data_IF_882297494638
#
_entry.id   IF_882297494638
#
_cell.length_a   1.000
_cell.length_b   1.000
_cell.length_c   1.000
_cell.angle_alpha   90.00
_cell.angle_beta   90.00
_cell.angle_gamma   90.00
#
_symmetry.space_group_name_H-M   'P 1'
#
loop_
_entity.id
_entity.type
_entity.pdbx_description
1 polymer ?
#
# COMPACT_ATOMS: atom_id res chain seq x y z
N UNK A 1 -11.60 -15.92 41.81
CA UNK A 1 -11.12 -15.41 42.64
C UNK A 1 -9.08 -15.84 41.91
N UNK A 2 -9.28 -15.75 40.64
CA UNK A 2 -8.23 -15.77 39.75
C UNK A 2 -8.61 -14.69 39.11
N UNK A 3 -9.49 -13.75 38.38
CA UNK A 3 -9.84 -12.95 37.68
C UNK A 3 -9.20 -11.58 37.99
N UNK A 4 -8.70 -11.32 39.56
CA UNK A 4 -8.49 -9.78 40.00
C UNK A 4 -6.89 -9.69 39.73
N UNK A 5 -5.99 -10.98 39.96
CA UNK A 5 -4.73 -11.03 39.74
C UNK A 5 -3.89 -10.70 38.38
N UNK A 6 -4.90 -10.65 36.77
CA UNK A 6 -4.61 -10.40 35.64
C UNK A 6 -4.74 -8.90 35.22
N UNK A 7 -5.75 -8.48 35.97
CA UNK A 7 -6.09 -6.40 35.71
C UNK A 7 -4.54 -6.28 36.49
N UNK A 8 -4.86 -6.41 37.76
CA UNK A 8 -3.30 -5.50 37.97
C UNK A 8 -1.97 -5.81 37.36
N UNK A 9 -2.10 -6.02 36.50
CA UNK A 9 -0.88 -6.81 35.89
C UNK A 9 -0.23 -5.53 34.79
N UNK A 10 -1.42 -5.43 33.76
CA UNK A 10 -1.43 -4.40 32.98
C UNK A 10 -1.43 -3.00 33.72
N UNK A 11 -2.26 -2.49 34.54
CA UNK A 11 -2.09 -1.54 35.21
C UNK A 11 -0.62 -0.90 36.00
N UNK A 12 0.15 -1.68 36.46
CA UNK A 12 1.18 -1.77 36.65
C UNK A 12 2.59 -1.70 35.88
N UNK A 13 2.18 -2.69 34.64
CA UNK A 13 3.20 -1.88 33.53
C UNK A 13 3.27 -0.72 33.02
N UNK A 14 1.52 -0.22 33.13
CA UNK A 14 1.50 1.10 32.40
C UNK A 14 2.36 1.63 33.56
N UNK A 15 1.89 1.86 34.73
CA UNK A 15 2.38 3.19 35.93
C UNK A 15 4.15 2.53 35.62
N UNK A 16 4.79 1.67 35.58
CA UNK A 16 6.28 1.66 35.56
C UNK A 16 6.59 2.15 34.22
N UNK A 17 5.51 2.05 33.69
CA UNK A 17 6.23 3.13 32.03
C UNK A 17 6.16 4.62 32.55
N UNK A 18 5.03 4.91 32.99
CA UNK A 18 5.40 6.38 33.47
C UNK A 18 6.29 7.22 34.28
N UNK A 19 6.55 5.96 35.55
CA UNK A 19 7.11 6.17 36.41
C UNK A 19 9.02 6.28 35.59
N UNK A 20 9.19 5.41 34.84
CA UNK A 20 10.66 5.52 33.82
C UNK A 20 10.59 7.33 32.99
N UNK A 21 9.15 7.41 32.53
CA UNK A 21 9.35 8.67 31.21
C UNK A 21 9.59 9.60 32.96
N UNK A 22 9.23 9.81 34.24
CA UNK A 22 9.39 10.85 35.23
C UNK A 22 10.67 10.95 35.40
N UNK A 23 11.91 9.43 35.10
CA UNK A 23 13.05 9.32 35.53
C UNK A 23 14.17 9.34 34.18
N UNK A 24 13.24 9.89 33.52
CA UNK A 24 14.04 10.22 31.91
C UNK A 24 15.65 10.59 32.39
N UNK A 25 15.66 11.72 32.95
CA UNK A 25 17.05 12.22 33.05
C UNK A 25 18.01 11.62 34.21
N UNK A 26 17.69 10.64 34.64
CA UNK A 26 18.52 10.01 36.01
C UNK A 26 18.53 8.37 35.46
N UNK A 27 18.25 8.05 34.30
CA UNK A 27 18.80 6.67 33.80
C UNK A 27 18.75 7.04 32.53
N UNK A 28 20.37 5.74 32.11
CA UNK A 28 20.76 6.10 30.85
C UNK A 28 20.01 4.77 29.56
N UNK A 29 19.55 3.97 30.57
CA UNK A 29 19.20 2.44 29.70
C UNK A 29 17.38 2.86 29.71
N UNK A 30 16.67 4.06 29.80
CA UNK A 30 15.47 4.19 29.85
C UNK A 30 14.33 3.41 28.66
N UNK A 31 15.10 4.01 27.38
CA UNK A 31 14.60 3.54 26.45
C UNK A 31 14.67 1.73 26.09
N UNK A 32 15.53 1.19 26.86
CA UNK A 32 15.59 -0.23 26.76
C UNK A 32 14.25 -1.06 28.16
N UNK A 33 14.70 -0.31 29.22
CA UNK A 33 13.89 -1.20 30.04
C UNK A 33 12.58 -0.40 29.93
N UNK A 34 12.38 0.13 29.38
CA UNK A 34 10.90 1.13 28.77
C UNK A 34 10.30 0.10 27.53
N UNK A 35 10.98 -0.26 27.07
CA UNK A 35 10.98 -1.07 25.95
C UNK A 35 10.43 -2.50 26.02
N UNK A 36 11.16 -2.75 27.32
CA UNK A 36 11.15 -4.46 27.98
C UNK A 36 9.60 -4.44 28.48
N UNK A 37 9.09 -3.61 29.51
CA UNK A 37 7.91 -3.29 29.62
C UNK A 37 6.68 -3.29 28.69
N UNK A 38 6.91 -2.85 27.74
CA UNK A 38 6.40 -2.67 26.93
C UNK A 38 5.90 -4.60 25.99
N UNK A 39 7.40 -4.78 26.06
CA UNK A 39 7.09 -6.47 25.51
C UNK A 39 6.42 -7.56 25.92
N UNK A 40 6.45 -7.59 27.58
CA UNK A 40 5.96 -7.90 28.51
C UNK A 40 4.61 -7.89 28.81
N UNK A 41 4.45 -6.44 28.71
CA UNK A 41 2.90 -6.01 28.59
C UNK A 41 2.15 -7.06 26.80
N UNK A 42 2.90 -6.94 25.95
CA UNK A 42 2.50 -7.51 24.72
C UNK A 42 2.42 -9.00 24.96
N UNK A 43 3.53 -9.47 25.48
CA UNK A 43 3.43 -11.11 25.34
C UNK A 43 2.34 -11.17 26.51
N UNK A 44 2.25 -10.83 27.92
CA UNK A 44 0.96 -11.24 28.55
C UNK A 44 -0.35 -10.97 28.02
N UNK A 45 -0.54 -10.16 26.92
CA UNK A 45 -2.02 -9.54 26.18
C UNK A 45 -1.76 -11.44 24.81
N UNK A 46 -0.85 -11.46 24.77
CA UNK A 46 -0.75 -12.58 23.29
C UNK A 46 -1.12 -13.65 23.88
N UNK A 47 -0.56 -13.98 25.07
CA UNK A 47 -0.72 -15.47 25.49
C UNK A 47 -2.15 -15.97 25.71
N UNK A 48 -2.74 -15.07 26.00
CA UNK A 48 -4.53 -15.73 26.42
C UNK A 48 -5.65 -14.71 25.73
N UNK A 49 -5.66 -14.08 24.77
CA UNK A 49 -6.55 -13.11 24.28
C UNK A 49 -8.28 -13.64 24.51
N UNK A 50 -9.00 -13.64 25.45
CA UNK A 50 -9.89 -13.51 25.36
C UNK A 50 -11.05 -11.85 26.21
N UNK A 51 -12.23 -12.34 25.55
CA UNK A 51 -13.11 -10.53 25.61
C UNK A 51 -13.01 -10.01 26.84
N UNK A 52 -12.77 -11.19 27.96
CA UNK A 52 -12.18 -10.41 29.71
C UNK A 52 -11.13 -9.87 29.39
N UNK A 53 -10.23 -10.20 28.90
CA UNK A 53 -8.82 -9.45 28.98
C UNK A 53 -8.50 -8.21 27.95
N UNK A 54 -9.27 -8.66 26.71
CA UNK A 54 -9.78 -7.07 26.39
C UNK A 54 -10.26 -5.97 26.14
N UNK A 55 -11.35 -6.07 27.38
CA UNK A 55 -11.92 -5.40 28.34
C UNK A 55 -10.94 -4.70 28.98
N UNK A 56 -10.29 -5.49 29.73
CA UNK A 56 -9.19 -4.73 30.94
C UNK A 56 -8.03 -4.14 30.31
N UNK A 57 -7.72 -4.64 29.01
CA UNK A 57 -6.83 -3.74 28.56
C UNK A 57 -7.06 -2.57 27.90
N UNK A 58 -8.32 -2.13 27.48
CA UNK A 58 -8.88 -1.46 26.79
C UNK A 58 -9.24 -0.52 27.94
N UNK A 59 -9.29 -0.77 29.40
CA UNK A 59 -9.50 0.17 30.39
C UNK A 59 -8.00 0.68 30.74
N UNK A 60 -7.23 -0.21 31.37
CA UNK A 60 -5.96 0.13 31.47
C UNK A 60 -5.32 0.93 30.11
N UNK A 61 -5.00 0.62 29.11
CA UNK A 61 -4.95 1.56 27.81
C UNK A 61 -5.49 2.73 27.56
N UNK A 62 -7.23 3.16 27.85
CA UNK A 62 -7.92 4.29 27.20
C UNK A 62 -7.91 4.73 28.35
N UNK A 63 -8.28 4.75 29.37
CA UNK A 63 -8.83 4.98 30.57
C UNK A 63 -8.18 5.63 31.79
N UNK A 64 -8.74 6.71 32.55
CA UNK A 64 -7.73 7.60 33.60
C UNK A 64 -6.70 8.43 33.07
N UNK A 65 -5.80 8.88 33.99
CA UNK A 65 -4.74 9.92 33.96
C UNK A 65 -3.56 9.30 33.40
N UNK A 66 -3.10 7.90 33.70
CA UNK A 66 -1.96 7.01 33.49
C UNK A 66 -2.29 6.26 33.09
N UNK A 67 -2.26 6.29 31.30
CA UNK A 67 -2.14 5.38 29.75
C UNK A 67 -1.76 5.64 29.32
N UNK A 68 -1.65 4.21 28.03
CA UNK A 68 -0.71 4.60 26.98
C UNK A 68 -1.03 5.54 26.17
N UNK A 69 -2.01 6.11 25.86
CA UNK A 69 -2.23 7.48 24.72
C UNK A 69 -1.24 8.42 25.45
N UNK A 70 -1.89 8.76 27.09
CA UNK A 70 -1.05 10.02 27.63
C UNK A 70 0.72 9.52 28.06
N UNK A 71 1.17 8.56 27.93
CA UNK A 71 2.37 8.15 27.93
C UNK A 71 2.94 8.56 26.51
N UNK A 72 2.20 8.17 25.15
CA UNK A 72 2.58 8.48 23.91
C UNK A 72 2.76 10.24 23.60
N UNK A 73 1.39 10.76 23.53
CA UNK A 73 1.48 12.09 23.85
C UNK A 73 2.80 13.02 25.03
N UNK A 74 2.98 12.13 26.16
CA UNK A 74 4.43 13.21 26.89
C UNK A 74 5.76 12.54 26.39
N UNK A 75 6.01 11.77 25.69
CA UNK A 75 6.96 11.24 25.18
C UNK A 75 7.37 11.30 23.31
N UNK A 76 6.07 12.13 23.01
CA UNK A 76 6.23 12.37 21.41
C UNK A 76 7.52 13.57 21.29
N UNK A 77 8.19 14.18 21.78
CA UNK A 77 8.98 15.08 22.03
C UNK A 77 10.54 14.39 22.07
N UNK A 78 10.50 13.35 22.92
CA UNK A 78 11.56 12.83 23.62
C UNK A 78 12.42 11.61 22.57
N UNK A 79 13.74 12.35 22.47
CA UNK A 79 14.46 11.59 21.28
C UNK A 79 14.81 10.18 21.98
N UNK A 80 14.88 10.29 23.30
CA UNK A 80 15.29 9.15 23.96
C UNK A 80 14.58 7.54 23.91
N UNK A 81 13.63 7.75 23.76
CA UNK A 81 12.10 6.99 23.97
C UNK A 81 11.87 6.26 22.36
N UNK A 82 12.79 6.42 21.40
CA UNK A 82 12.21 6.04 20.09
C UNK A 82 12.21 4.52 19.98
N UNK A 83 12.64 3.70 20.64
CA UNK A 83 12.24 2.49 20.77
C UNK A 83 10.91 1.63 21.35
N UNK A 84 11.03 2.11 22.21
CA UNK A 84 9.99 2.28 23.32
C UNK A 84 8.19 2.60 22.31
N UNK A 85 8.71 3.66 21.91
CA UNK A 85 7.13 4.12 21.08
C UNK A 85 7.17 3.12 19.87
N UNK A 86 7.99 2.94 19.17
CA UNK A 86 7.89 2.61 17.99
C UNK A 86 6.88 0.47 18.66
N UNK A 87 7.66 -0.09 20.02
CA UNK A 87 6.96 -1.53 20.23
C UNK A 87 6.11 -0.76 20.54
N UNK A 88 5.28 0.71 21.22
CA UNK A 88 3.88 0.75 22.08
C UNK A 88 3.14 0.61 20.14
N UNK A 89 3.60 1.15 19.31
CA UNK A 89 2.88 1.63 18.73
C UNK A 89 2.50 0.34 17.61
N UNK A 90 3.42 -0.57 16.90
CA UNK A 90 3.50 -2.26 17.05
C UNK A 90 2.76 -3.15 18.21
N UNK A 91 2.24 -2.59 19.10
CA UNK A 91 1.62 -3.39 20.00
C UNK A 91 0.09 -2.91 19.61
N UNK A 92 -0.16 -2.07 19.44
CA UNK A 92 -1.26 -1.02 19.27
C UNK A 92 -1.55 -1.03 18.05
N UNK A 93 -0.96 -1.74 17.26
CA UNK A 93 -1.19 -2.19 15.83
C UNK A 93 -2.08 -4.59 16.00
N UNK A 94 -0.73 -4.82 16.69
CA UNK A 94 -2.01 -5.92 16.97
C UNK A 94 -2.83 -6.08 18.34
N UNK A 95 -3.08 -5.02 18.76
CA UNK A 95 -4.41 -4.78 19.67
C UNK A 95 -5.37 -4.38 18.88
N UNK A 96 -5.12 -3.22 18.25
CA UNK A 96 -6.74 -2.90 17.44
C UNK A 96 -7.10 -3.92 16.72
N UNK A 97 -6.43 -4.55 15.68
CA UNK A 97 -6.65 -5.47 14.72
C UNK A 97 -7.42 -6.88 15.53
N UNK A 98 -6.85 -7.27 16.90
CA UNK A 98 -7.42 -8.03 17.88
C UNK A 98 -9.11 -7.67 18.85
N UNK A 99 -8.56 -6.00 19.31
CA UNK A 99 -9.96 -5.76 19.62
C UNK A 99 -11.53 -5.49 18.65
N UNK A 100 -10.85 -4.99 17.55
CA UNK A 100 -12.26 -5.01 16.37
C UNK A 100 -13.04 -3.91 16.66
N UNK A 101 -14.00 -4.33 16.74
CA UNK A 101 -15.26 -2.90 16.89
C UNK A 101 -14.94 -1.95 18.20
N UNK A 102 -14.34 -3.15 19.30
CA UNK A 102 -14.46 -2.70 20.48
C UNK A 102 -13.66 -2.05 20.57
N UNK A 103 -12.59 -0.98 19.86
CA UNK A 103 -11.74 0.03 20.11
C UNK A 103 -12.80 1.41 19.42
N UNK A 104 -13.61 1.02 18.76
CA UNK A 104 -14.37 2.49 18.27
C UNK A 104 -14.51 3.23 19.17
N UNK A 105 -15.46 3.26 20.67
CA UNK A 105 -15.25 4.33 21.53
C UNK A 105 -13.86 4.76 21.41
N UNK A 106 -12.68 4.22 21.42
CA UNK A 106 -11.85 5.30 21.50
C UNK A 106 -11.17 5.63 20.62
N UNK A 107 -11.28 5.40 19.44
CA UNK A 107 -11.00 5.32 17.84
C UNK A 107 -10.54 6.85 17.62
N UNK A 108 -11.11 8.23 18.18
CA UNK A 108 -11.30 9.55 18.06
C UNK A 108 -10.16 9.73 18.77
N UNK A 109 -10.16 9.69 19.62
CA UNK A 109 -8.83 9.82 20.92
C UNK A 109 -7.16 9.86 19.91
N UNK A 110 -7.73 7.91 19.79
CA UNK A 110 -6.86 6.49 19.52
C UNK A 110 -5.72 8.31 18.17
N UNK A 111 -6.82 8.57 17.43
CA UNK A 111 -6.21 9.19 15.90
C UNK A 111 -5.63 10.26 16.22
N UNK A 112 -6.28 11.03 17.32
CA UNK A 112 -6.18 11.94 17.77
C UNK A 112 -4.25 12.30 18.53
N UNK A 113 -4.19 11.30 19.12
CA UNK A 113 -2.72 10.59 19.46
C UNK A 113 -1.91 10.43 18.73
N UNK A 114 -2.16 9.63 17.91
CA UNK A 114 -1.68 9.02 16.62
C UNK A 114 -1.04 10.49 15.92
N UNK A 115 -2.05 11.49 15.27
CA UNK A 115 -1.58 12.61 14.48
C UNK A 115 -0.52 13.40 15.33
N UNK A 116 -0.70 13.59 16.44
CA UNK A 116 0.06 14.53 17.34
C UNK A 116 1.75 14.17 17.40
N UNK A 117 1.61 13.11 17.87
CA UNK A 117 3.24 12.29 17.24
C UNK A 117 3.43 12.06 16.25
N UNK A 118 2.57 11.74 14.67
CA UNK A 118 3.06 12.30 13.62
C UNK A 118 3.56 13.38 13.41
N UNK A 119 2.93 14.56 13.89
CA UNK A 119 3.67 15.70 13.58
C UNK A 119 4.22 16.31 14.89
N UNK A 120 4.89 15.66 15.60
CA UNK A 120 5.66 16.53 16.54
C UNK A 120 7.14 15.68 17.10
N UNK A 121 6.88 13.73 16.63
CA UNK A 121 8.20 13.17 16.39
C UNK A 121 9.11 14.01 15.50
N UNK A 122 10.22 13.32 15.56
CA UNK A 122 11.05 14.07 14.27
C UNK A 122 11.83 12.32 13.86
N UNK A 123 11.85 11.14 14.63
CA UNK A 123 12.22 9.71 14.27
C UNK A 123 10.97 9.49 13.45
N UNK A 124 11.77 9.17 11.73
CA UNK A 124 10.95 8.45 10.41
C UNK A 124 10.30 7.06 10.83
N UNK A 125 10.99 6.32 11.84
CA UNK A 125 11.01 4.86 12.03
C UNK A 125 9.31 4.80 13.59
N UNK A 126 9.18 5.94 14.20
CA UNK A 126 8.27 6.46 15.09
C UNK A 126 6.85 6.81 13.79
N UNK A 127 7.35 8.49 13.25
CA UNK A 127 6.06 8.25 12.43
C UNK A 127 5.50 7.18 11.41
N UNK A 128 6.34 5.93 10.94
CA UNK A 128 6.40 5.33 9.86
C UNK A 128 5.45 4.20 11.00
N UNK A 129 5.83 3.39 12.00
CA UNK A 129 4.65 2.87 12.51
C UNK A 129 3.26 3.51 13.27
N UNK A 130 3.06 4.62 13.17
CA UNK A 130 1.88 4.62 13.24
C UNK A 130 0.86 4.62 11.78
N UNK A 131 1.15 4.74 10.47
CA UNK A 131 0.54 4.10 9.73
C UNK A 131 -0.34 2.75 9.47
N UNK A 132 0.48 1.62 10.01
CA UNK A 132 -0.14 0.66 10.42
C UNK A 132 -1.38 0.76 11.30
N UNK A 133 -1.37 1.13 12.41
CA UNK A 133 -2.42 1.61 13.34
C UNK A 133 -3.70 2.47 12.49
N UNK A 134 -3.34 3.57 12.11
CA UNK A 134 -4.06 3.88 11.81
C UNK A 134 -4.88 3.83 10.40
N UNK A 135 -4.61 2.90 9.55
CA UNK A 135 -5.09 1.81 8.47
C UNK A 135 -5.89 0.93 8.90
N UNK A 136 -5.59 0.47 10.24
CA UNK A 136 -6.37 -0.82 10.71
C UNK A 136 -7.79 -0.08 11.39
N UNK A 137 -6.87 1.10 12.05
CA UNK A 137 -8.45 1.94 12.50
C UNK A 137 -9.18 2.41 11.69
N UNK A 138 -8.75 3.07 10.82
CA UNK A 138 -9.87 3.79 9.73
C UNK A 138 -10.68 2.37 8.77
N UNK A 139 -10.16 1.11 8.27
CA UNK A 139 -10.71 0.50 8.31
C UNK A 139 -11.98 -0.42 8.91
N UNK A 140 -11.93 -0.51 10.20
CA UNK A 140 -12.30 -0.49 11.57
C UNK A 140 -13.79 0.31 11.83
N UNK A 141 -13.51 1.86 11.32
CA UNK A 141 -14.34 2.73 11.93
C UNK A 141 -15.10 3.35 10.46
N UNK A 142 -15.49 2.70 9.55
CA UNK A 142 -15.91 2.82 7.67
C UNK A 142 -17.52 3.27 8.35
N UNK A 143 -17.95 2.75 9.30
CA UNK A 143 -19.48 2.90 10.03
C UNK A 143 -19.58 4.11 10.63
N UNK A 144 -18.24 4.59 11.53
CA UNK A 144 -18.50 5.03 12.69
C UNK A 144 -18.49 6.53 12.22
N UNK A 145 -19.89 7.39 12.50
CA UNK A 145 -19.85 8.54 12.01
C UNK A 145 -19.04 9.83 12.89
N UNK A 146 -18.96 9.44 13.85
CA UNK A 146 -17.52 10.31 14.72
C UNK A 146 -16.06 10.18 13.88
N UNK A 147 -15.74 9.12 13.36
CA UNK A 147 -14.54 9.05 12.63
C UNK A 147 -14.69 9.51 10.92
N UNK A 148 -15.82 9.73 10.37
CA UNK A 148 -16.23 10.72 9.46
C UNK A 148 -15.88 11.74 9.61
N UNK A 149 -16.23 12.92 10.35
CA UNK A 149 -16.18 14.12 10.94
C UNK A 149 -14.02 14.39 11.07
N UNK A 150 -13.40 13.17 11.15
CA UNK A 150 -11.66 13.78 11.25
C UNK A 150 -10.90 13.13 9.68
N UNK A 151 -11.85 12.48 8.76
CA UNK A 151 -11.11 12.12 7.60
C UNK A 151 -10.40 13.54 7.27
N UNK A 152 -11.58 14.53 6.75
CA UNK A 152 -11.32 16.16 6.30
C UNK A 152 -9.44 16.63 7.11
N UNK A 153 -9.91 16.11 8.16
CA UNK A 153 -8.23 16.75 9.01
C UNK A 153 -7.16 15.88 8.87
N UNK A 154 -7.30 14.41 8.55
CA UNK A 154 -6.23 13.93 8.45
C UNK A 154 -5.86 13.56 6.82
N UNK A 155 -6.64 13.98 6.03
CA UNK A 155 -6.71 14.72 4.90
C UNK A 155 -5.84 15.38 3.95
N UNK A 156 -5.61 16.64 4.65
CA UNK A 156 -4.81 17.61 4.49
C UNK A 156 -3.75 17.92 5.22
N UNK A 157 -3.64 16.95 6.39
CA UNK A 157 -2.53 16.50 7.39
C UNK A 157 -1.44 15.90 6.19
N UNK A 158 -1.83 14.77 5.94
CA UNK A 158 -1.36 14.35 4.60
C UNK A 158 -0.51 14.45 3.15
N UNK A 159 -1.65 15.45 3.52
CA UNK A 159 -1.64 15.83 1.60
C UNK A 159 -0.43 16.91 1.67
N UNK A 160 -0.78 17.95 3.04
CA UNK A 160 0.99 18.92 3.20
C UNK A 160 2.21 18.53 3.31
N UNK A 161 2.33 16.98 3.71
CA UNK A 161 4.05 16.21 4.07
C UNK A 161 4.39 15.58 2.70
N UNK A 162 3.27 15.54 1.41
CA UNK A 162 3.74 14.83 0.53
C UNK A 162 4.19 16.24 -0.88
N UNK A 163 3.80 17.72 0.22
CA UNK A 163 4.58 18.62 -0.40
C UNK A 163 3.35 19.63 -1.62
N UNK A 164 3.14 20.84 -1.78
CA UNK A 164 2.69 21.53 -2.54
C UNK A 164 4.06 22.58 -2.67
N UNK A 165 4.67 22.67 -1.47
CA UNK A 165 6.01 23.47 -1.82
C UNK A 165 7.23 23.79 -0.51
N UNK A 166 7.12 22.89 0.31
CA UNK A 166 7.85 23.29 1.27
C UNK A 166 8.43 21.52 2.38
N UNK A 167 7.64 20.52 2.00
CA UNK A 167 8.05 19.30 3.06
C UNK A 167 9.49 18.97 3.28
N UNK A 168 9.53 18.57 4.56
CA UNK A 168 11.26 17.90 5.11
C UNK A 168 10.99 16.73 5.15
N UNK A 169 9.68 16.00 4.83
CA UNK A 169 9.54 14.59 5.16
C UNK A 169 10.54 13.90 4.41
N UNK A 170 11.36 12.88 4.77
CA UNK A 170 11.89 11.85 4.37
C UNK A 170 10.90 10.83 3.00
N UNK A 171 11.62 10.53 2.52
CA UNK A 171 11.23 9.40 1.19
C UNK A 171 10.29 8.45 1.64
N UNK A 172 10.55 8.17 2.49
CA UNK A 172 9.93 6.86 3.47
C UNK A 172 8.28 7.76 3.73
N UNK A 173 8.49 8.54 4.53
CA UNK A 173 7.60 8.73 4.98
C UNK A 173 6.35 9.66 4.04
N UNK A 174 7.02 10.46 2.66
CA UNK A 174 6.24 10.64 1.51
C UNK A 174 5.44 9.57 0.93
N UNK A 175 6.68 8.25 0.72
CA UNK A 175 5.81 7.01 0.23
C UNK A 175 4.36 6.08 1.22
N UNK A 176 4.35 6.57 2.69
CA UNK A 176 3.33 6.29 3.35
C UNK A 176 2.18 6.76 3.66
N UNK A 177 2.07 8.43 3.16
CA UNK A 177 1.31 9.29 3.04
C UNK A 177 0.72 9.62 2.05
N UNK A 178 1.19 8.91 0.61
CA UNK A 178 0.62 8.73 -0.36
C UNK A 178 0.00 7.50 -0.10
N UNK A 179 0.34 6.12 0.39
CA UNK A 179 -0.42 4.90 0.37
C UNK A 179 -1.61 5.27 0.92
N UNK A 180 -1.61 6.11 2.43
CA UNK A 180 -2.55 6.00 3.28
C UNK A 180 -3.76 7.23 2.36
N UNK A 181 -3.04 7.97 1.87
CA UNK A 181 -4.20 8.83 1.22
C UNK A 181 -5.38 8.29 -0.22
N UNK A 182 -4.57 6.97 -0.35
CA UNK A 182 -5.51 6.06 -0.97
C UNK A 182 -6.00 5.43 0.16
N UNK A 183 -5.83 5.16 0.64
CA UNK A 183 -6.74 4.24 1.72
C UNK A 183 -7.81 4.79 2.14
N UNK A 184 -7.37 5.87 2.43
CA UNK A 184 -8.88 7.30 2.53
C UNK A 184 -9.35 7.40 1.72
N UNK A 185 -8.80 7.46 -0.02
CA UNK A 185 -10.13 7.29 -1.09
C UNK A 185 -10.67 5.50 -0.95
N UNK A 186 -10.18 4.53 -0.79
CA UNK A 186 -11.01 3.36 -0.59
C UNK A 186 -12.24 3.46 0.61
N UNK A 187 -12.01 3.34 1.96
CA UNK A 187 -12.93 3.70 2.75
C UNK A 187 -13.30 4.76 2.84
N UNK A 188 -13.33 5.82 2.78
CA UNK A 188 -14.34 7.09 2.97
C UNK A 188 -14.55 8.12 1.24
N UNK A 189 -14.75 7.40 0.27
CA UNK A 189 -14.85 8.29 -0.87
C UNK A 189 -15.48 9.35 -1.19
N UNK A 190 -16.93 9.48 -0.06
CA UNK A 190 -17.61 10.65 0.08
C UNK A 190 -16.41 11.92 0.39
N UNK A 191 -16.06 11.85 1.38
CA UNK A 191 -15.48 13.16 1.82
C UNK A 191 -13.74 12.97 1.31
N UNK A 192 -13.26 12.21 0.33
CA UNK A 192 -12.46 12.01 -0.39
C UNK A 192 -12.72 12.93 -2.03
N UNK A 193 -13.86 12.94 -2.37
CA UNK A 193 -14.34 13.50 -3.55
C UNK A 193 -13.33 14.88 -4.25
N UNK A 194 -13.88 15.63 -3.13
CA UNK A 194 -13.43 17.05 -3.50
C UNK A 194 -11.55 17.07 -3.36
N UNK A 195 -10.88 16.10 -3.04
CA UNK A 195 -9.43 15.83 -2.63
C UNK A 195 -8.69 14.94 -3.99
N UNK A 196 -10.00 14.10 -4.57
CA UNK A 196 -9.28 12.77 -5.58
C UNK A 196 -9.07 13.06 -6.46
N UNK A 197 -9.69 13.75 -7.95
CA UNK A 197 -9.40 14.58 -9.09
C UNK A 197 -9.74 16.13 -8.90
N UNK A 198 -8.78 16.94 -9.61
CA UNK A 198 -7.25 16.64 -10.09
C UNK A 198 -6.35 16.73 -9.41
N UNK A 199 -6.61 16.98 -8.06
CA UNK A 199 -5.15 17.00 -6.65
C UNK A 199 -4.29 15.98 -6.49
N UNK A 200 -5.05 14.69 -6.02
CA UNK A 200 -4.51 13.86 -5.76
C UNK A 200 -3.72 12.63 -6.62
N UNK A 201 -4.39 12.64 -7.91
CA UNK A 201 -4.28 11.92 -8.83
C UNK A 201 -3.21 12.65 -9.23
N UNK A 202 -3.32 14.14 -9.71
CA UNK A 202 -2.20 14.48 -11.11
C UNK A 202 -0.73 14.77 -9.25
N UNK A 203 -0.86 14.18 -8.04
CA UNK A 203 0.19 14.47 -7.65
C UNK A 203 0.45 12.97 -7.28
N UNK A 204 0.22 11.59 -7.52
CA UNK A 204 0.62 10.00 -7.56
C UNK A 204 0.90 10.06 -8.95
N UNK A 205 0.50 10.85 -9.99
CA UNK A 205 1.07 10.65 -11.63
C UNK A 205 2.46 11.56 -11.77
N UNK A 206 2.76 12.50 -10.75
CA UNK A 206 3.70 13.17 -10.95
C UNK A 206 5.06 12.52 -10.28
N UNK A 207 4.64 12.21 -8.74
CA UNK A 207 5.88 11.14 -8.06
C UNK A 207 6.06 10.14 -9.08
N UNK A 208 5.26 9.17 -10.05
CA UNK A 208 5.70 8.34 -10.77
C UNK A 208 6.45 8.34 -11.72
N UNK A 209 5.95 9.73 -12.88
CA UNK A 209 6.40 10.33 -13.82
C UNK A 209 8.18 11.02 -13.33
N UNK A 210 8.39 11.13 -12.00
CA UNK A 210 9.69 11.21 -11.56
C UNK A 210 10.43 10.61 -11.24
N UNK A 211 9.68 9.89 -10.79
CA UNK A 211 10.62 8.47 -10.14
C UNK A 211 10.42 6.72 -11.30
N UNK A 212 10.06 7.19 -12.09
CA UNK A 212 9.75 5.78 -13.30
C UNK A 212 10.70 6.31 -14.52
N UNK A 213 10.52 8.02 -14.67
CA UNK A 213 10.26 7.87 -16.62
C UNK A 213 11.31 9.17 -16.26
N UNK A 214 11.74 9.82 -15.76
CA UNK A 214 12.65 11.31 -15.26
C UNK A 214 14.34 10.27 -14.95
N UNK A 215 15.64 11.07 -15.21
CA UNK A 215 16.69 10.57 -14.82
C UNK A 215 17.24 10.99 -13.30
N UNK A 216 16.34 10.99 -12.74
CA UNK A 216 16.50 11.27 -10.83
C UNK A 216 16.72 10.20 -9.72
N UNK A 217 17.50 10.87 -9.17
CA UNK A 217 17.79 9.64 -7.72
C UNK A 217 16.48 9.13 -7.50
N UNK A 218 16.62 7.71 -8.10
CA UNK A 218 15.23 6.60 -7.62
C UNK A 218 14.92 6.71 -6.05
N UNK A 219 14.06 7.28 -5.86
CA UNK A 219 13.39 6.62 -4.40
C UNK A 219 12.33 5.86 -4.32
N UNK A 220 12.59 4.37 -4.43
CA UNK A 220 11.71 3.61 -4.11
C UNK A 220 10.36 3.46 -3.61
N UNK A 221 10.60 4.08 -2.56
CA UNK A 221 9.83 4.27 -2.02
C UNK A 221 8.19 4.72 -1.51
N UNK A 222 9.08 5.80 -2.27
CA UNK A 222 7.94 6.92 -3.06
C UNK A 222 6.95 6.10 -4.04
N UNK A 223 8.07 6.10 -4.94
CA UNK A 223 7.13 4.91 -6.23
C UNK A 223 6.08 3.87 -5.86
N UNK A 224 6.35 3.53 -4.79
CA UNK A 224 5.55 2.25 -4.31
C UNK A 224 4.26 2.57 -3.46
N UNK A 225 4.66 3.54 -2.81
CA UNK A 225 3.36 4.41 -2.13
C UNK A 225 2.63 5.35 -3.21
N UNK A 226 3.32 5.74 -3.87
CA UNK A 226 2.15 6.34 -5.23
C UNK A 226 1.21 5.04 -5.88
N UNK A 227 1.54 3.83 -6.21
CA UNK A 227 0.96 2.32 -6.64
C UNK A 227 0.37 2.28 -5.72
N UNK A 228 0.77 2.25 -4.29
CA UNK A 228 -0.18 1.35 -3.41
C UNK A 228 -1.29 2.14 -3.00
N UNK A 229 -0.78 3.60 -3.05
CA UNK A 229 -1.87 4.89 -3.25
C UNK A 229 -3.14 4.99 -4.23
N UNK A 230 -2.84 4.87 -5.40
CA UNK A 230 -3.38 4.09 -6.50
C UNK A 230 -3.98 3.00 -7.12
N UNK A 231 -4.27 1.88 -6.02
CA UNK A 231 -4.29 1.03 -5.98
C UNK A 231 -5.85 0.92 -4.85
N UNK A 232 -5.45 1.63 -4.21
CA UNK A 232 -6.97 2.17 -3.00
C UNK A 232 -8.03 3.14 -4.03
N UNK A 233 -7.29 3.84 -4.22
CA UNK A 233 -7.81 5.21 -5.53
C UNK A 233 -9.08 4.45 -5.98
N UNK A 234 -8.42 3.60 -6.93
CA UNK A 234 -8.43 2.78 -8.17
C UNK A 234 -10.48 1.94 -7.81
N UNK A 235 -10.36 1.56 -6.49
CA UNK A 235 -11.58 1.25 -6.19
C UNK A 235 -12.81 2.06 -6.49
N UNK A 236 -12.88 3.13 -5.63
CA UNK A 236 -14.03 4.32 -6.13
C UNK A 236 -13.47 5.32 -7.27
N UNK A 237 -12.09 5.55 -7.38
CA UNK A 237 -11.94 6.67 -8.97
C UNK A 237 -11.71 6.10 -9.74
N UNK A 238 -12.20 5.93 -11.03
CA UNK A 238 -11.53 6.16 -12.21
C UNK A 238 -10.77 7.35 -13.11
N UNK A 239 -9.56 7.02 -12.90
CA UNK A 239 -9.07 8.55 -13.74
C UNK A 239 -9.87 9.04 -15.68
N UNK A 240 -9.42 9.78 -16.28
CA UNK A 240 -10.01 9.90 -17.44
C UNK A 240 -9.30 9.04 -18.81
N UNK A 241 -10.09 8.41 -19.44
CA UNK A 241 -9.50 7.76 -20.60
C UNK A 241 -9.32 8.67 -21.56
N UNK A 242 -10.22 9.67 -21.58
CA UNK A 242 -9.83 10.67 -22.63
C UNK A 242 -8.02 11.33 -22.48
N UNK A 243 -7.12 11.66 -23.86
CA UNK A 243 -6.25 12.36 -23.95
C UNK A 243 -5.95 13.36 -22.96
N UNK A 244 -5.04 13.66 -22.66
CA UNK A 244 -4.80 15.01 -21.85
C UNK A 244 -4.82 16.45 -23.50
N UNK A 245 -3.81 16.00 -24.12
CA UNK A 245 -3.47 16.40 -25.56
C UNK A 245 -3.24 15.45 -26.94
N UNK A 246 -3.09 16.03 -27.83
CA UNK A 246 -3.53 15.05 -29.10
C UNK A 246 -1.24 15.14 -29.13
N UNK A 247 -1.18 13.39 -28.80
CA UNK A 247 0.05 13.05 -28.67
C UNK A 247 1.03 13.09 -29.93
N UNK A 248 2.19 13.71 -29.65
CA UNK A 248 3.14 14.22 -30.87
C UNK A 248 3.67 13.22 -31.82
N UNK A 249 3.82 13.55 -33.03
CA UNK A 249 3.77 12.58 -34.15
C UNK A 249 4.87 12.02 -33.79
N UNK A 250 5.42 10.60 -34.15
CA UNK A 250 5.67 9.40 -33.77
C UNK A 250 7.23 9.61 -34.89
N UNK A 251 8.04 10.58 -34.62
CA UNK A 251 9.48 10.97 -35.18
C UNK A 251 10.44 10.94 -34.42
N UNK A 252 11.59 9.74 -35.05
CA UNK A 252 12.47 9.47 -34.15
C UNK A 252 13.49 10.42 -33.71
N UNK A 253 13.76 10.50 -33.10
CA UNK A 253 15.20 11.51 -32.40
C UNK A 253 16.01 11.22 -33.20
N UNK A 254 16.93 12.28 -33.50
CA UNK A 254 18.25 12.16 -34.36
C UNK A 254 19.27 11.87 -33.35
N UNK A 255 18.89 11.74 -32.01
CA UNK A 255 20.19 11.22 -30.45
C UNK A 255 18.91 10.91 -29.96
N UNK A 256 19.59 10.08 -28.91
CA UNK A 256 18.98 9.20 -27.37
C UNK A 256 18.46 9.88 -26.63
N UNK A 257 18.74 11.61 -26.51
CA UNK A 257 18.31 12.02 -25.63
C UNK A 257 17.09 13.01 -26.13
N UNK A 258 17.09 13.32 -27.26
CA UNK A 258 15.73 13.22 -28.42
C UNK A 258 14.71 12.69 -27.98
N UNK A 259 15.22 10.63 -28.36
CA UNK A 259 14.36 10.09 -27.96
C UNK A 259 13.71 10.28 -26.77
N UNK A 260 14.30 9.92 -25.44
CA UNK A 260 13.87 9.91 -24.39
C UNK A 260 12.99 11.30 -24.14
N UNK A 261 13.63 12.94 -24.73
CA UNK A 261 12.40 13.97 -24.48
C UNK A 261 11.10 13.54 -24.82
N UNK A 262 11.04 12.78 -26.47
CA UNK A 262 10.07 12.65 -26.41
C UNK A 262 9.44 11.70 -26.15
N UNK A 263 10.12 10.79 -25.74
CA UNK A 263 9.48 9.18 -25.01
C UNK A 263 8.60 9.88 -23.32
N UNK A 264 9.55 10.84 -22.89
CA UNK A 264 8.54 11.85 -21.52
C UNK A 264 7.68 11.67 -21.94
N UNK A 265 7.44 13.09 -22.93
CA UNK A 265 6.21 14.18 -23.73
C UNK A 265 5.32 13.24 -24.48
N UNK A 266 5.68 12.06 -24.73
CA UNK A 266 3.99 11.64 -25.34
C UNK A 266 3.56 10.73 -23.99
N UNK A 267 4.11 10.32 -22.69
CA UNK A 267 3.55 9.91 -21.74
C UNK A 267 2.83 11.05 -20.77
N UNK A 268 3.17 12.34 -21.00
CA UNK A 268 2.28 13.31 -20.67
C UNK A 268 1.29 13.23 -21.17
N UNK A 269 1.42 12.93 -22.57
CA UNK A 269 0.15 13.74 -23.39
C UNK A 269 -0.88 12.44 -23.23
N UNK A 270 -0.72 11.05 -23.14
CA UNK A 270 -1.57 10.28 -22.58
C UNK A 270 -2.85 10.36 -21.88
N UNK A 271 -4.03 9.82 -21.49
CA UNK A 271 -5.11 9.91 -20.75
C UNK A 271 -4.37 9.01 -19.41
N UNK A 272 -5.16 9.82 -18.16
CA UNK A 272 -3.99 9.47 -16.90
C UNK A 272 -4.60 8.10 -16.60
N UNK A 273 -5.56 7.15 -17.12
CA UNK A 273 -6.01 6.01 -16.94
C UNK A 273 -4.56 5.16 -17.52
N UNK A 274 -3.85 5.74 -18.94
CA UNK A 274 -3.23 5.07 -19.75
C UNK A 274 -1.41 5.11 -18.95
N UNK A 275 -1.77 6.20 -18.20
CA UNK A 275 -0.15 6.66 -17.38
C UNK A 275 -0.25 5.94 -16.08
N UNK A 276 -1.42 5.45 -15.56
CA UNK A 276 -1.40 4.69 -14.75
C UNK A 276 -0.66 3.15 -15.09
N UNK A 277 -1.39 3.29 -16.26
CA UNK A 277 -1.25 1.55 -16.80
C UNK A 277 0.55 1.98 -16.80
N UNK A 278 1.60 2.51 -17.44
CA UNK A 278 2.32 2.75 -17.89
C UNK A 278 3.23 2.60 -16.65
N UNK A 279 2.84 3.14 -15.93
CA UNK A 279 3.23 3.18 -14.56
C UNK A 279 3.76 1.76 -14.02
N UNK A 280 2.56 1.06 -13.74
CA UNK A 280 2.47 -0.17 -13.55
C UNK A 280 3.34 -1.21 -14.09
N UNK A 281 2.95 -0.80 -15.56
CA UNK A 281 4.13 -1.77 -16.24
C UNK A 281 5.59 -1.94 -15.82
N UNK A 282 5.66 -0.37 -15.80
CA UNK A 282 7.02 -0.02 -15.76
C UNK A 282 7.94 -0.77 -13.96
N UNK A 283 6.93 -0.74 -13.27
CA UNK A 283 7.33 -0.93 -11.76
C UNK A 283 7.68 -2.67 -11.89
N UNK A 284 7.01 -3.53 -12.63
CA UNK A 284 6.95 -4.50 -12.72
C UNK A 284 8.12 -5.27 -13.66
N UNK A 285 8.89 -4.38 -14.36
CA UNK A 285 9.92 -4.22 -15.43
C UNK A 285 11.12 -3.71 -14.85
N UNK A 286 10.98 -3.37 -13.39
CA UNK A 286 12.13 -3.10 -12.44
C UNK A 286 13.07 -4.49 -12.12
N UNK A 287 14.62 -4.43 -12.91
CA UNK A 287 15.38 -6.15 -12.50
C UNK A 287 15.70 -6.20 -11.60
N UNK A 288 15.83 -5.27 -10.52
CA UNK A 288 17.07 -5.40 -9.34
C UNK A 288 17.00 -5.64 -8.88
N UNK A 289 17.06 -7.18 -8.54
CA UNK A 289 16.92 -8.04 -7.75
C UNK A 289 17.55 -8.68 -6.06
N UNK A 290 18.47 -7.74 -5.44
CA UNK A 290 18.87 -8.20 -4.65
C UNK A 290 18.45 -7.83 -2.97
N UNK A 291 17.60 -7.40 -3.20
CA UNK A 291 17.51 -7.05 -1.42
C UNK A 291 15.99 -7.12 -0.96
N UNK A 292 15.32 -7.23 0.15
CA UNK A 292 14.16 -7.82 0.35
C UNK A 292 13.18 -6.10 0.36
N UNK A 293 13.59 -4.99 0.58
CA UNK A 293 13.50 -3.94 0.75
C UNK A 293 12.88 -3.05 -0.79
N UNK A 294 13.57 -3.87 -1.88
CA UNK A 294 13.88 -3.69 -3.24
C UNK A 294 12.54 -4.05 -3.67
N UNK A 295 11.36 -5.09 -2.78
CA UNK A 295 10.08 -5.80 -3.69
C UNK A 295 9.04 -4.92 -3.88
N UNK A 296 8.75 -3.82 -2.69
CA UNK A 296 8.33 -2.58 -2.40
C UNK A 296 7.60 -2.34 -3.42
N UNK A 297 8.13 -1.94 -4.95
CA UNK A 297 7.72 -1.17 -5.64
C UNK A 297 7.15 -2.16 -6.86
N UNK A 298 7.52 -3.42 -7.16
CA UNK A 298 7.11 -4.79 -7.40
C UNK A 298 5.78 -5.47 -7.20
N UNK A 299 6.21 -5.52 -5.84
CA UNK A 299 4.66 -5.77 -5.14
C UNK A 299 3.66 -5.18 -5.43
N UNK A 300 3.79 -3.99 -5.19
CA UNK A 300 3.17 -2.84 -5.84
C UNK A 300 2.13 -2.59 -6.70
N UNK A 301 2.98 -2.74 -8.33
CA UNK A 301 2.66 -3.07 -9.78
C UNK A 301 1.97 -4.38 -9.88
N UNK A 302 2.69 -5.56 -9.33
CA UNK A 302 2.06 -6.75 -9.38
C UNK A 302 0.57 -6.51 -8.71
N UNK A 303 0.21 -6.03 -7.26
CA UNK A 303 -0.94 -6.18 -6.63
C UNK A 303 -1.71 -4.72 -7.63
N UNK A 304 -1.25 -3.97 -8.18
CA UNK A 304 -2.32 -3.05 -9.38
C UNK A 304 -2.72 -3.74 -10.55
N UNK A 305 -1.96 -4.67 -10.95
CA UNK A 305 -2.97 -5.67 -12.08
C UNK A 305 -3.43 -6.96 -11.50
N UNK A 306 -3.33 -7.11 -10.25
CA UNK A 306 -4.06 -8.27 -9.56
C UNK A 306 -5.41 -7.61 -9.21
N UNK A 307 -5.25 -6.25 -8.72
CA UNK A 307 -6.53 -5.74 -8.50
C UNK A 307 -7.84 -5.15 -9.48
N UNK A 308 -6.87 -4.46 -10.36
CA UNK A 308 -7.27 -3.52 -11.49
C UNK A 308 -7.43 -3.56 -13.24
N UNK A 309 -6.67 -4.98 -13.28
CA UNK A 309 -6.38 -5.64 -14.88
C UNK A 309 -7.62 -5.41 -15.59
N UNK A 310 -8.87 -5.26 -15.36
CA UNK A 310 -9.85 -4.95 -15.84
C UNK A 310 -10.37 -3.66 -16.77
N UNK A 311 -9.37 -2.61 -15.97
CA UNK A 311 -9.39 -1.27 -16.04
C UNK A 311 -8.25 -0.98 -17.62
N UNK A 312 -7.79 -2.21 -17.86
CA UNK A 312 -6.15 -1.64 -18.32
C UNK A 312 -6.55 -2.32 -19.78
N UNK A 313 -7.93 -3.22 -20.06
CA UNK A 313 -7.95 -4.47 -21.19
C UNK A 313 -7.38 -3.92 -22.17
N UNK A 314 -8.11 -2.63 -22.99
CA UNK A 314 -7.21 -2.44 -24.32
C UNK A 314 -5.75 -1.87 -24.30
N UNK A 315 -5.17 -1.54 -22.96
CA UNK A 315 -3.34 -1.87 -22.91
C UNK A 315 -2.91 -2.79 -22.45
N UNK A 316 -3.72 -4.02 -22.20
CA UNK A 316 -2.68 -4.85 -21.86
C UNK A 316 -3.21 -6.04 -23.14
N UNK A 317 -4.11 -5.92 -23.68
CA UNK A 317 -4.41 -6.37 -25.17
C UNK A 317 -3.08 -6.08 -26.27
N UNK A 318 -3.14 -4.95 -25.90
CA UNK A 318 -1.37 -4.26 -26.98
C UNK A 318 0.25 -4.90 -26.55
N UNK A 319 0.05 -4.59 -25.08
CA UNK A 319 1.35 -5.08 -24.69
C UNK A 319 1.18 -6.70 -24.31
N UNK A 320 0.78 -7.13 -24.59
CA UNK A 320 0.45 -8.85 -23.71
C UNK A 320 1.63 -9.57 -23.56
N UNK A 321 2.58 -9.88 -24.66
CA UNK A 321 3.33 -10.38 -24.24
C UNK A 321 4.36 -9.71 -23.59
N UNK A 322 4.86 -8.61 -23.04
CA UNK A 322 5.57 -8.11 -22.64
C UNK A 322 5.69 -7.95 -20.65
N UNK A 323 3.90 -7.79 -20.55
CA UNK A 323 3.56 -7.69 -19.37
C UNK A 323 3.14 -9.32 -19.12
N UNK A 324 2.97 -10.15 -20.04
CA UNK A 324 3.51 -11.57 -19.53
C UNK A 324 4.01 -12.00 -19.23
N UNK A 325 4.95 -11.59 -19.85
CA UNK A 325 6.70 -11.93 -19.93
C UNK A 325 7.59 -11.50 -18.01
N UNK A 326 6.93 -10.25 -17.91
CA UNK A 326 7.25 -9.99 -16.22
C UNK A 326 6.42 -10.23 -15.45
N UNK A 327 5.26 -10.37 -15.35
CA UNK A 327 4.39 -11.57 -14.39
C UNK A 327 5.29 -12.97 -14.09
N UNK A 328 5.54 -13.49 -15.18
CA UNK A 328 5.66 -15.10 -15.33
C UNK A 328 6.94 -14.85 -14.24
N UNK A 329 7.84 -14.14 -14.54
CA UNK A 329 9.24 -14.07 -14.03
C UNK A 329 9.23 -13.38 -12.59
N UNK A 330 8.55 -12.94 -12.38
CA UNK A 330 7.54 -12.82 -11.14
C UNK A 330 7.29 -14.15 -9.90
N UNK A 331 6.16 -14.51 -11.01
CA UNK A 331 5.87 -15.89 -10.34
C UNK A 331 6.89 -16.73 -10.36
N UNK A 332 7.81 -17.07 -10.78
CA UNK A 332 9.10 -18.00 -10.71
C UNK A 332 9.92 -17.74 -10.00
N UNK A 333 9.80 -16.49 -9.31
CA UNK A 333 10.68 -15.82 -7.95
C UNK A 333 10.60 -16.58 -6.92
N UNK A 334 11.55 -16.88 -6.31
CA UNK A 334 12.34 -17.39 -5.08
C UNK A 334 11.17 -16.84 -3.68
N UNK A 335 11.22 -15.60 -3.41
CA UNK A 335 10.54 -14.56 -2.77
C UNK A 335 8.63 -15.15 -3.02
N UNK A 336 8.45 -15.57 -1.60
CA UNK A 336 7.13 -16.23 -1.55
C UNK A 336 5.93 -15.64 -1.55
N UNK A 337 6.37 -14.68 -0.75
CA UNK A 337 5.08 -12.82 -1.12
C UNK A 337 4.94 -12.37 -2.61
N UNK A 338 6.12 -12.55 -3.18
CA UNK A 338 5.78 -12.08 -4.66
C UNK A 338 5.21 -12.74 -5.32
N UNK A 339 5.74 -14.47 -5.37
CA UNK A 339 5.69 -15.41 -6.00
C UNK A 339 3.72 -15.34 -5.70
N UNK A 340 3.59 -15.17 -4.47
CA UNK A 340 1.69 -15.29 -4.23
C UNK A 340 1.10 -13.95 -5.10
N UNK A 341 1.56 -12.82 -4.95
CA UNK A 341 1.05 -11.65 -5.82
C UNK A 341 1.05 -11.92 -7.19
N UNK A 342 1.94 -12.10 -7.93
CA UNK A 342 2.58 -12.60 -9.01
C UNK A 342 1.34 -13.87 -9.88
N UNK A 343 1.17 -14.63 -8.92
CA UNK A 343 0.23 -15.66 -9.50
C UNK A 343 -1.38 -15.04 -9.41
N UNK A 344 -1.78 -13.99 -8.36
CA UNK A 344 -3.03 -13.31 -8.67
C UNK A 344 -3.02 -12.33 -9.72
N UNK A 345 -2.10 -11.59 -10.03
CA UNK A 345 -1.96 -10.68 -10.73
C UNK A 345 -1.68 -11.71 -12.52
N UNK A 346 -1.30 -12.75 -12.56
CA UNK A 346 -1.36 -13.77 -13.56
C UNK A 346 -2.89 -14.10 -14.23
N UNK A 347 -3.65 -14.43 -13.30
CA UNK A 347 -4.87 -15.05 -13.16
C UNK A 347 -6.02 -13.97 -13.75
N UNK A 348 -5.63 -12.58 -13.35
CA UNK A 348 -6.52 -11.09 -13.68
C UNK A 348 -6.01 -10.74 -15.24
N UNK A 349 -4.90 -11.21 -15.01
CA UNK A 349 -4.28 -10.57 -16.27
C UNK A 349 -5.07 -11.23 -17.56
N UNK A 350 -4.67 -12.68 -17.36
CA UNK A 350 -5.46 -13.98 -18.32
C UNK A 350 -7.15 -13.12 -18.28
N UNK A 351 -7.71 -13.14 -17.01
CA UNK A 351 -9.27 -12.53 -17.51
C UNK A 351 -9.72 -11.09 -18.73
N UNK A 352 -8.33 -9.73 -17.62
CA UNK A 352 -8.51 -9.19 -19.12
C UNK A 352 -8.28 -9.26 -20.22
N UNK A 353 -7.40 -10.04 -20.67
CA UNK A 353 -7.42 -10.33 -21.95
C UNK A 353 -8.20 -11.07 -22.86
N UNK A 354 -9.00 -11.97 -21.52
CA UNK A 354 -9.72 -12.83 -22.66
C UNK A 354 -11.21 -11.51 -22.55
N UNK A 355 -11.52 -11.00 -21.44
CA UNK A 355 -12.61 -10.37 -22.13
C UNK A 355 -12.24 -8.89 -22.75
N UNK A 356 -11.25 -8.68 -22.95
CA UNK A 356 -10.87 -7.74 -24.31
C UNK A 356 -10.82 -8.42 -25.37
N UNK A 357 -10.78 -9.77 -25.24
CA UNK A 357 -11.17 -10.58 -27.06
C UNK A 357 -12.33 -10.47 -27.26
N UNK A 358 -13.32 -11.02 -25.99
CA UNK A 358 -14.51 -10.89 -26.05
C UNK A 358 -15.59 -9.56 -26.49
N UNK A 359 -14.76 -8.57 -26.08
CA UNK A 359 -15.05 -6.89 -26.55
C UNK A 359 -15.21 -6.43 -27.54
N UNK A 360 -13.75 -6.79 -28.17
CA UNK A 360 -13.33 -6.61 -29.44
C UNK A 360 -14.38 -6.82 -31.02
N UNK A 361 -14.93 -5.42 -31.19
CA UNK A 361 -16.13 -6.06 -32.13
C UNK A 361 -15.71 -6.51 -33.09
N UNK A 362 -14.75 -7.41 -33.83
CA UNK A 362 -14.77 -7.72 -34.58
C UNK A 362 -15.07 -6.86 -36.75
N UNK A 363 -15.15 -6.32 -36.58
CA UNK A 363 -15.78 -5.33 -37.72
C UNK A 363 -14.74 -5.55 -38.73
N UNK A 364 -13.67 -5.24 -38.87
CA UNK A 364 -12.54 -5.61 -39.78
C UNK A 364 -11.48 -6.49 -39.64
N UNK A 365 -11.19 -6.90 -41.24
CA UNK A 365 -10.56 -8.19 -41.26
C UNK A 365 -8.97 -8.22 -40.41
N UNK A 366 -8.62 -6.81 -40.11
CA UNK A 366 -7.32 -6.75 -40.03
C UNK A 366 -7.59 -7.31 -38.42
N UNK A 367 -8.36 -6.24 -37.77
CA UNK A 367 -9.08 -6.91 -36.19
C UNK A 367 -8.94 -8.41 -36.11
N UNK A 368 -9.54 -9.13 -36.68
CA UNK A 368 -9.74 -10.73 -37.41
C UNK A 368 -8.85 -11.23 -36.78
N UNK A 369 -7.60 -10.50 -37.85
CA UNK A 369 -5.93 -10.79 -37.30
C UNK A 369 -5.52 -11.14 -36.08
N UNK A 370 -5.35 -10.00 -36.06
CA UNK A 370 -4.90 -9.82 -34.58
C UNK A 370 -5.73 -10.13 -33.25
N UNK A 371 -6.88 -10.54 -33.21
CA UNK A 371 -7.32 -11.03 -32.18
C UNK A 371 -7.09 -12.84 -32.05
N UNK A 372 -7.72 -13.21 -33.49
CA UNK A 372 -6.67 -14.61 -33.55
C UNK A 372 -5.34 -14.77 -33.43
N UNK A 373 -4.41 -14.58 -33.69
CA UNK A 373 -3.17 -13.91 -33.37
C UNK A 373 -2.85 -13.76 -31.83
N UNK A 374 -3.48 -13.02 -31.10
CA UNK A 374 -3.19 -13.34 -29.64
C UNK A 374 -4.45 -14.09 -28.82
N UNK A 375 -4.73 -14.85 -29.63
CA UNK A 375 -5.78 -16.11 -28.69
C UNK A 375 -4.56 -17.19 -29.55
N UNK A 376 -4.35 -17.23 -30.48
CA UNK A 376 -3.58 -18.30 -30.52
C UNK A 376 -2.15 -17.99 -29.92
N UNK A 377 -1.43 -17.32 -29.57
CA UNK A 377 -0.63 -16.94 -28.14
C UNK A 377 -0.88 -17.68 -26.96
N UNK A 378 -1.74 -17.45 -26.56
CA UNK A 378 -2.41 -17.97 -25.48
C UNK A 378 -2.84 -19.55 -25.01
N UNK A 379 -2.99 -19.96 -26.30
CA UNK A 379 -3.49 -21.26 -26.18
C UNK A 379 -2.10 -21.88 -26.56
N UNK A 380 -0.82 -21.06 -27.04
CA UNK A 380 0.41 -21.89 -27.41
C UNK A 380 0.75 -22.01 -25.93
N UNK A 381 0.99 -21.30 -25.10
CA UNK A 381 1.73 -20.70 -23.80
C UNK A 381 1.04 -21.57 -22.65
N UNK A 382 -0.87 -22.21 -22.91
CA UNK A 382 -1.15 -23.21 -22.23
C UNK A 382 -0.75 -24.37 -22.21
N UNK A 383 -0.83 -24.79 -23.92
CA UNK A 383 0.03 -26.38 -24.31
C UNK A 383 0.94 -26.54 -23.68
N UNK A 384 1.90 -25.44 -23.98
CA UNK A 384 2.81 -25.71 -23.55
C UNK A 384 3.49 -26.06 -22.61
N UNK A 385 2.48 -25.36 -21.25
CA UNK A 385 2.54 -25.81 -19.92
C UNK A 385 1.81 -27.27 -19.50
N UNK A 386 0.83 -27.81 -20.49
CA UNK A 386 0.43 -28.84 -20.15
C UNK A 386 1.39 -30.13 -21.07
N UNK A 387 1.60 -30.31 -22.18
CA UNK A 387 3.04 -31.24 -22.57
C UNK A 387 4.14 -30.79 -22.01
N UNK A 388 5.03 -30.29 -21.29
CA UNK A 388 5.68 -30.74 -20.53
C UNK A 388 5.87 -31.29 -19.21
N UNK A 389 5.97 -32.33 -19.37
CA UNK A 389 6.61 -33.31 -18.36
C UNK A 389 7.36 -33.15 -17.13
N UNK A 390 8.35 -32.20 -17.05
CA UNK A 390 9.28 -31.45 -16.18
C UNK A 390 8.64 -30.79 -14.72
N UNK A 391 7.45 -30.01 -15.69
CA UNK A 391 6.79 -28.93 -15.05
C UNK A 391 6.02 -29.24 -13.37
N UNK A 392 6.26 -28.17 -12.71
CA UNK A 392 5.45 -28.32 -11.45
C UNK A 392 4.29 -28.68 -11.68
N UNK A 393 2.77 -29.42 -10.49
CA UNK A 393 1.51 -29.46 -10.72
C UNK A 393 1.00 -28.07 -10.44
N UNK A 394 1.78 -27.38 -9.87
CA UNK A 394 1.06 -25.82 -9.83
C UNK A 394 1.24 -25.45 -11.48
N UNK A 395 2.44 -25.25 -12.35
CA UNK A 395 2.79 -24.91 -13.54
C UNK A 395 1.21 -25.83 -14.37
N UNK A 396 0.89 -27.22 -14.60
CA UNK A 396 0.16 -27.54 -14.97
C UNK A 396 -1.28 -26.85 -14.70
N UNK A 397 -1.32 -26.67 -13.76
CA UNK A 397 -3.09 -26.31 -12.85
C UNK A 397 -2.97 -24.84 -13.66
N UNK A 398 -2.34 -24.00 -13.74
CA UNK A 398 -2.51 -22.28 -14.26
C UNK A 398 -2.31 -22.76 -16.05
N UNK A 399 -1.96 -23.74 -16.91
CA UNK A 399 -2.07 -23.94 -18.38
C UNK A 399 -3.86 -24.29 -18.35
N UNK A 400 -4.43 -25.17 -17.58
CA UNK A 400 -6.06 -25.45 -17.39
C UNK A 400 -6.74 -24.76 -17.05
N UNK A 401 -5.93 -24.19 -16.13
CA UNK A 401 -6.70 -22.48 -15.89
C UNK A 401 -7.23 -21.57 -17.07
N UNK A 402 -5.79 -21.47 -17.39
CA UNK A 402 -5.80 -20.53 -18.68
C UNK A 402 -6.47 -20.81 -20.18
N UNK A 403 -6.56 -22.42 -20.04
CA UNK A 403 -7.65 -22.79 -21.15
C UNK A 403 -9.35 -22.74 -20.95
N UNK A 404 -9.05 -22.81 -19.40
CA UNK A 404 -10.74 -22.05 -19.37
C UNK A 404 -11.53 -21.21 -19.07
N UNK A 405 -10.55 -20.11 -18.84
CA UNK A 405 -10.70 -18.72 -18.94
C UNK A 405 -11.00 -17.97 -20.46
N UNK A 406 -9.91 -19.07 -21.80
CA UNK A 406 -10.03 -18.52 -22.61
C UNK A 406 -11.28 -19.14 -23.54
N UNK A 407 -11.67 -20.39 -23.13
CA UNK A 407 -12.68 -21.09 -23.22
C UNK A 407 -14.00 -20.41 -23.55
N UNK A 408 -14.27 -19.87 -22.36
CA UNK A 408 -15.94 -18.48 -22.55
C UNK A 408 -15.16 -17.44 -23.54
#
# INVERSE_FOLDING_TARGET
MTDNASASNFDTYIADLHENLDRLRDMSDVDEQSSAIVADLAQAYSEHPSPMQTAMCLSSLFCGQKNILTFLRRSCSKTELKKTKVEILQFLKFFVETAATKILPHAVELKTVLLTIFNVDTASDVRAAIFPVLSQLMELSVSCPDMHNEVDKMATTFLDQIGLSSSKATATIKGLCLAFLGLLCKFFPEHMRKYADPLLLSQYLKYLHEQLVKDVKFEMLIAAGAIEGLINYLVNFTPSSTPVTAPPPMIRGKTKEEDKRLNEERIRCESDLKRVYIYGARAIQTQDQTNLNRYALVKAGLELFAQHSTLFTEYLYDDYPEILRCIRAWNAHDNYDVKKIAQRSYDNFLLGVANALKETNVKTPEERRRAVQVFQYFIKEFRDKIDTPELEIRDLAMGIRGYGIFAN
#
